data_IF_092722967033
#
_entry.id   IF_092722967033
#
_cell.length_a   1.000
_cell.length_b   1.000
_cell.length_c   1.000
_cell.angle_alpha   90.00
_cell.angle_beta   90.00
_cell.angle_gamma   90.00
#
_symmetry.space_group_name_H-M   'P 1'
#
loop_
_entity.id
_entity.type
_entity.pdbx_description
1 polymer ?
#
# COMPACT_ATOMS: atom_id res chain seq x y z
N UNK A 1 -50.11 -20.77 -6.10
CA UNK A 1 -48.95 -19.74 -5.47
C UNK A 1 -47.54 -20.31 -6.45
N UNK A 2 -47.62 -19.31 -7.51
CA UNK A 2 -46.54 -19.31 -8.63
C UNK A 2 -45.34 -18.99 -8.43
N UNK A 3 -44.47 -19.84 -8.12
CA UNK A 3 -43.13 -19.76 -7.61
C UNK A 3 -42.00 -18.70 -8.49
N UNK A 4 -41.91 -17.69 -8.11
CA UNK A 4 -40.98 -16.65 -9.25
C UNK A 4 -39.60 -17.44 -8.85
N UNK A 5 -39.44 -18.75 -9.85
CA UNK A 5 -37.76 -19.23 -10.07
C UNK A 5 -37.44 -17.86 -10.31
N UNK A 6 -36.28 -17.59 -9.89
CA UNK A 6 -35.53 -16.30 -10.30
C UNK A 6 -34.12 -17.13 -11.00
N UNK A 7 -34.92 -17.00 -12.57
CA UNK A 7 -33.53 -17.36 -13.86
C UNK A 7 -32.58 -16.52 -13.77
N UNK A 8 -31.58 -17.00 -12.83
CA UNK A 8 -30.68 -16.90 -12.54
C UNK A 8 -29.84 -17.02 -13.87
N UNK A 9 -29.42 -16.18 -15.23
CA UNK A 9 -28.86 -16.64 -16.49
C UNK A 9 -27.97 -17.81 -16.08
N UNK A 10 -27.83 -18.96 -17.14
CA UNK A 10 -26.58 -19.85 -17.14
C UNK A 10 -25.44 -19.55 -17.08
N UNK A 11 -25.06 -18.66 -17.67
CA UNK A 11 -23.79 -17.97 -17.40
C UNK A 11 -23.23 -17.32 -16.16
N UNK A 12 -24.12 -16.94 -15.09
CA UNK A 12 -23.59 -16.41 -14.36
C UNK A 12 -23.54 -17.41 -13.08
N UNK A 13 -24.01 -18.85 -13.04
CA UNK A 13 -23.82 -19.98 -12.45
C UNK A 13 -22.48 -20.47 -12.80
N UNK A 14 -21.64 -20.38 -14.13
CA UNK A 14 -20.44 -20.43 -14.37
C UNK A 14 -19.26 -20.31 -14.05
N UNK A 15 -19.87 -18.61 -13.84
CA UNK A 15 -18.82 -17.33 -13.84
C UNK A 15 -18.37 -16.75 -12.60
N UNK A 16 -19.86 -17.55 -11.45
CA UNK A 16 -19.50 -16.87 -10.33
C UNK A 16 -18.52 -16.27 -9.34
N UNK A 17 -17.63 -17.43 -9.74
CA UNK A 17 -16.30 -17.41 -8.95
C UNK A 17 -15.76 -16.14 -9.35
N UNK A 18 -15.48 -15.71 -10.66
CA UNK A 18 -15.15 -14.33 -10.97
C UNK A 18 -15.69 -13.14 -10.18
N UNK A 19 -16.65 -13.03 -10.17
CA UNK A 19 -17.40 -12.57 -9.16
C UNK A 19 -16.80 -12.24 -7.97
N UNK A 20 -17.45 -13.21 -7.14
CA UNK A 20 -16.51 -13.24 -5.48
C UNK A 20 -15.55 -12.77 -5.52
N UNK A 21 -14.39 -13.62 -6.53
CA UNK A 21 -13.03 -12.51 -6.17
C UNK A 21 -12.25 -11.50 -6.74
N UNK A 22 -13.20 -10.66 -7.45
CA UNK A 22 -13.66 -9.37 -7.73
C UNK A 22 -14.09 -8.64 -6.77
N UNK A 23 -15.04 -9.06 -6.03
CA UNK A 23 -15.94 -8.58 -5.08
C UNK A 23 -15.33 -8.78 -3.50
N UNK A 24 -14.55 -9.51 -3.70
CA UNK A 24 -13.25 -9.22 -2.17
C UNK A 24 -12.01 -8.85 -2.70
N UNK A 25 -11.64 -8.76 -3.70
CA UNK A 25 -10.44 -7.85 -4.31
C UNK A 25 -11.02 -6.39 -4.31
N UNK A 26 -11.97 -5.81 -4.46
CA UNK A 26 -12.38 -4.72 -4.61
C UNK A 26 -12.52 -3.84 -3.14
N UNK A 27 -12.97 -5.21 -2.38
CA UNK A 27 -13.01 -4.81 -0.69
C UNK A 27 -12.01 -4.63 -0.10
N UNK A 28 -11.28 -5.43 -0.17
CA UNK A 28 -9.76 -5.05 0.17
C UNK A 28 -8.94 -4.02 -0.09
N UNK A 29 -9.36 -3.40 -1.72
CA UNK A 29 -8.52 -1.91 -2.03
C UNK A 29 -9.77 -0.77 -1.63
N UNK A 30 -11.00 -0.93 -0.91
CA UNK A 30 -12.06 0.35 -0.53
C UNK A 30 -11.16 1.42 0.37
N UNK A 31 -9.82 0.96 1.15
CA UNK A 31 -9.04 1.09 2.29
C UNK A 31 -8.18 2.42 2.19
N UNK A 32 -7.50 2.56 0.81
CA UNK A 32 -6.71 3.21 0.53
C UNK A 32 -5.59 2.79 -0.73
N UNK A 33 -5.67 1.21 -1.10
CA UNK A 33 -4.99 0.80 -1.54
C UNK A 33 -5.02 1.08 -3.51
N UNK A 34 -4.40 0.98 -4.23
CA UNK A 34 -4.14 2.09 -5.68
C UNK A 34 -5.08 0.53 -6.40
N UNK A 35 -5.79 1.54 -7.11
CA UNK A 35 -6.95 0.72 -7.89
C UNK A 35 -5.90 -0.15 -8.96
N UNK A 36 -4.64 -0.07 -9.32
CA UNK A 36 -3.38 -0.84 -9.76
C UNK A 36 -3.33 -2.13 -9.60
N UNK A 37 -3.33 -2.36 -7.82
CA UNK A 37 -3.14 -3.86 -7.71
C UNK A 37 -4.44 -5.03 -7.87
N UNK A 38 -5.92 -4.31 -8.41
CA UNK A 38 -6.47 -5.16 -8.34
C UNK A 38 -5.91 -5.52 -10.26
N UNK A 39 -5.47 -4.88 -11.36
CA UNK A 39 -5.21 -5.38 -12.52
C UNK A 39 -4.65 -6.94 -12.66
N UNK A 40 -4.24 -7.18 -11.90
CA UNK A 40 -3.83 -8.97 -11.89
C UNK A 40 -4.78 -9.41 -11.93
N UNK A 41 -5.28 -9.36 -11.23
CA UNK A 41 -6.79 -10.10 -10.83
C UNK A 41 -8.36 -10.10 -12.04
N UNK A 42 -7.78 -8.55 -12.22
CA UNK A 42 -8.53 -8.64 -13.64
C UNK A 42 -8.29 -8.93 -14.78
N UNK A 43 -7.04 -9.42 -15.13
CA UNK A 43 -6.02 -10.11 -16.06
C UNK A 43 -6.37 -11.39 -15.95
N UNK A 44 -6.45 -11.77 -14.78
CA UNK A 44 -6.68 -13.40 -14.85
C UNK A 44 -7.89 -14.02 -15.08
N UNK A 45 -8.88 -13.32 -14.11
CA UNK A 45 -10.06 -13.94 -14.16
C UNK A 45 -10.50 -13.67 -16.26
N UNK A 46 -10.57 -12.62 -16.91
CA UNK A 46 -10.35 -12.28 -17.98
C UNK A 46 -9.69 -13.62 -19.22
N UNK A 47 -8.87 -13.94 -18.27
CA UNK A 47 -7.94 -15.54 -19.46
C UNK A 47 -7.93 -16.28 -19.00
N UNK A 48 -8.34 -16.61 -17.57
CA UNK A 48 -8.84 -18.17 -17.11
C UNK A 48 -10.22 -18.91 -17.66
N UNK A 49 -9.61 -19.97 -17.81
CA UNK A 49 -10.48 -21.14 -18.63
C UNK A 49 -10.98 -21.84 -17.95
N UNK A 50 -10.26 -22.43 -16.99
CA UNK A 50 -10.83 -23.79 -16.26
C UNK A 50 -11.59 -22.90 -14.47
N UNK A 51 -12.54 -23.38 -14.29
CA UNK A 51 -13.06 -23.15 -12.88
C UNK A 51 -11.85 -23.52 -11.45
N UNK A 52 -11.78 -24.53 -11.62
CA UNK A 52 -10.29 -24.83 -11.07
C UNK A 52 -9.32 -24.59 -10.34
N UNK A 53 -8.38 -24.40 -11.68
CA UNK A 53 -7.30 -23.20 -11.97
C UNK A 53 -7.48 -21.89 -11.34
N UNK A 54 -8.83 -21.67 -12.13
CA UNK A 54 -8.90 -19.80 -12.40
C UNK A 54 -9.39 -19.53 -10.31
N UNK A 55 -9.82 -20.80 -9.85
CA UNK A 55 -9.69 -20.17 -8.44
C UNK A 55 -8.90 -20.62 -7.23
N UNK A 56 -7.57 -21.14 -8.26
CA UNK A 56 -6.59 -21.67 -6.97
C UNK A 56 -5.51 -20.83 -7.64
N UNK A 57 -5.49 -20.47 -8.72
CA UNK A 57 -4.54 -19.06 -8.93
C UNK A 57 -5.10 -17.48 -8.46
N UNK A 58 -6.58 -17.78 -8.61
CA UNK A 58 -6.93 -16.04 -8.24
C UNK A 58 -7.13 -15.92 -6.76
N UNK A 59 -7.25 -17.34 -5.90
CA UNK A 59 -6.87 -17.08 -4.63
C UNK A 59 -5.27 -17.08 -4.14
N UNK A 60 -5.14 -17.31 -4.57
CA UNK A 60 -3.17 -17.11 -4.67
C UNK A 60 -2.62 -15.36 -4.53
N UNK A 61 -3.31 -14.99 -5.81
CA UNK A 61 -3.41 -13.97 -6.36
C UNK A 61 -3.92 -12.81 -5.19
N UNK A 62 -4.91 -13.50 -4.76
CA UNK A 62 -5.88 -12.54 -3.50
C UNK A 62 -5.08 -12.25 -2.16
N UNK A 63 -4.20 -13.48 -1.68
CA UNK A 63 -3.18 -13.58 -0.67
C UNK A 63 -2.25 -12.65 -0.90
N UNK A 64 -1.87 -13.21 -1.87
CA UNK A 64 -0.92 -11.66 -2.46
C UNK A 64 -1.03 -10.50 -2.09
N UNK A 65 -2.44 -9.81 -2.43
CA UNK A 65 -2.77 -8.62 -2.80
C UNK A 65 -3.12 -8.36 -0.89
N UNK A 66 -3.75 -9.39 -0.37
CA UNK A 66 -3.80 -8.77 0.75
C UNK A 66 -2.55 -8.75 1.79
N UNK A 67 -1.61 -9.77 1.53
CA UNK A 67 -0.23 -9.12 2.27
C UNK A 67 0.54 -7.86 1.89
N UNK A 68 0.43 -7.24 0.89
CA UNK A 68 0.53 -6.49 0.36
C UNK A 68 -0.37 -4.82 0.88
N UNK A 69 -1.15 -4.97 0.93
CA UNK A 69 -2.01 -3.91 1.07
C UNK A 69 -2.26 -4.40 2.76
N UNK A 70 -3.57 -5.11 3.19
CA UNK A 70 -3.48 -5.26 4.40
C UNK A 70 -2.67 -4.38 5.83
N UNK A 71 -1.37 -5.43 5.74
CA UNK A 71 -0.22 -4.69 7.18
C UNK A 71 -0.30 -3.53 6.85
N UNK A 72 -0.46 -2.79 5.87
CA UNK A 72 0.15 -1.25 5.62
C UNK A 72 -1.06 -0.41 6.36
N UNK A 73 -2.13 -0.93 6.01
CA UNK A 73 -3.51 -0.48 6.43
C UNK A 73 -3.86 -0.07 8.00
N UNK A 74 -3.49 -1.64 8.50
CA UNK A 74 -3.04 -1.59 9.72
C UNK A 74 -2.35 -1.02 10.47
N UNK A 75 -0.84 0.08 9.77
CA UNK A 75 0.25 0.38 10.87
C UNK A 75 1.04 -0.34 10.69
N UNK A 76 1.12 -1.31 10.12
CA UNK A 76 1.99 -2.65 10.52
C UNK A 76 3.69 -2.19 10.19
N UNK A 77 4.67 -1.73 10.91
CA UNK A 77 6.13 -1.71 9.89
C UNK A 77 7.47 -3.07 10.15
N UNK A 78 8.55 -3.04 9.45
CA UNK A 78 9.13 -4.11 9.67
C UNK A 78 9.66 -4.40 8.42
N UNK A 79 10.65 -5.40 8.14
CA UNK A 79 11.40 -6.08 7.13
C UNK A 79 10.47 -6.98 6.64
N UNK A 80 9.35 -7.23 6.60
CA UNK A 80 8.26 -7.93 6.41
C UNK A 80 6.94 -7.64 5.24
N UNK A 81 6.88 -6.12 5.79
CA UNK A 81 5.80 -5.17 5.49
C UNK A 81 6.18 -4.58 4.15
N UNK A 82 5.79 -4.67 3.29
CA UNK A 82 5.68 -4.49 1.68
C UNK A 82 6.06 -2.55 1.42
N UNK A 83 6.95 -2.38 0.68
CA UNK A 83 6.64 -0.68 0.72
C UNK A 83 5.61 -0.50 -0.08
N UNK A 84 5.20 1.05 -0.15
CA UNK A 84 3.98 1.10 -0.87
C UNK A 84 4.52 1.35 -2.59
N UNK A 85 6.02 1.64 -2.71
CA UNK A 85 6.60 1.52 -3.79
C UNK A 85 6.67 0.01 -4.84
N UNK A 86 6.66 -0.95 -3.54
CA UNK A 86 6.64 -2.46 -3.99
C UNK A 86 5.09 -3.04 -4.28
N UNK A 87 4.22 -2.33 -4.08
CA UNK A 87 2.75 -2.89 -4.94
C UNK A 87 2.44 -2.50 -6.32
N UNK A 88 3.89 -1.62 -6.94
CA UNK A 88 3.67 -1.47 -8.22
C UNK A 88 4.25 -2.00 -9.18
N UNK A 89 5.64 -2.65 -8.62
CA UNK A 89 6.48 -3.66 -9.19
C UNK A 89 6.68 -4.54 -9.02
N UNK A 90 6.91 -5.19 -7.24
CA UNK A 90 7.02 -6.15 -7.37
C UNK A 90 6.05 -7.19 -6.86
N UNK A 91 4.51 -6.77 -6.70
CA UNK A 91 3.20 -7.57 -6.40
C UNK A 91 2.91 -7.60 -8.11
N UNK A 92 3.00 -6.27 -8.75
CA UNK A 92 3.10 -7.17 -10.44
C UNK A 92 3.75 -7.90 -10.87
N UNK A 93 5.25 -8.14 -10.47
CA UNK A 93 5.90 -9.16 -10.60
C UNK A 93 5.25 -10.40 -10.83
N UNK A 94 5.45 -10.33 -9.19
CA UNK A 94 5.20 -11.76 -8.48
C UNK A 94 3.51 -12.07 -9.12
N UNK A 95 2.63 -11.18 -9.36
CA UNK A 95 1.55 -11.59 -9.72
C UNK A 95 1.52 -12.42 -11.28
N UNK A 96 2.23 -11.62 -11.86
CA UNK A 96 2.16 -12.13 -13.47
C UNK A 96 3.23 -13.26 -13.21
N UNK A 97 4.09 -13.77 -12.81
CA UNK A 97 4.66 -14.88 -12.36
C UNK A 97 3.88 -16.21 -11.70
N UNK A 98 2.61 -15.68 -11.23
CA UNK A 98 1.42 -16.81 -11.01
C UNK A 98 0.82 -16.93 -11.49
N UNK A 99 0.64 -15.63 -12.50
CA UNK A 99 -0.56 -15.90 -13.87
C UNK A 99 -0.04 -16.80 -15.03
N UNK A 100 1.52 -17.18 -15.15
CA UNK A 100 1.90 -17.90 -15.86
C UNK A 100 2.45 -19.01 -15.49
N UNK A 101 2.41 -19.38 -14.54
CA UNK A 101 2.37 -20.75 -13.84
C UNK A 101 1.36 -21.08 -13.85
N UNK A 102 -0.08 -20.43 -13.78
CA UNK A 102 -1.37 -20.78 -13.77
C UNK A 102 -1.54 -21.18 -15.07
N UNK A 103 -1.16 -20.43 -16.67
CA UNK A 103 -1.26 -20.42 -17.92
C UNK A 103 -0.81 -21.85 -18.65
N UNK A 104 0.66 -21.96 -17.96
CA UNK A 104 1.54 -22.88 -17.70
C UNK A 104 0.50 -24.97 -17.59
N UNK A 105 0.03 -25.06 -16.60
CA UNK A 105 -0.78 -25.83 -16.18
C UNK A 105 -1.91 -25.70 -16.83
N UNK A 106 -2.45 -25.32 -17.58
CA UNK A 106 -3.48 -24.90 -18.24
C UNK A 106 -2.94 -25.34 -19.42
N UNK A 107 -1.81 -25.61 -20.08
CA UNK A 107 -1.27 -26.00 -21.47
C UNK A 107 -1.21 -25.05 -22.13
N UNK A 108 -1.35 -23.85 -21.97
CA UNK A 108 -1.42 -22.79 -22.95
C UNK A 108 -0.03 -22.86 -23.91
N UNK A 109 -0.23 -22.79 -25.12
CA UNK A 109 1.15 -22.38 -25.56
C UNK A 109 1.37 -20.61 -25.56
N UNK A 110 2.73 -19.98 -25.05
CA UNK A 110 2.95 -18.66 -24.57
C UNK A 110 2.54 -17.74 -25.45
N UNK A 111 1.37 -17.37 -26.16
CA UNK A 111 0.93 -16.57 -26.75
C UNK A 111 0.28 -15.64 -25.99
N UNK A 112 -0.22 -16.14 -25.08
CA UNK A 112 -0.14 -15.15 -23.36
C UNK A 112 1.11 -13.99 -23.31
N UNK A 113 1.91 -14.65 -22.90
CA UNK A 113 3.51 -14.11 -22.59
C UNK A 113 3.35 -12.63 -22.90
N UNK A 114 2.79 -12.17 -24.11
CA UNK A 114 2.96 -11.36 -24.11
C UNK A 114 2.03 -9.81 -23.33
N UNK A 115 0.86 -10.21 -23.22
CA UNK A 115 0.33 -9.93 -21.98
C UNK A 115 0.71 -9.88 -20.63
N UNK A 116 1.04 -10.70 -19.74
CA UNK A 116 1.96 -10.69 -18.44
C UNK A 116 2.84 -10.03 -18.72
N UNK A 117 4.02 -9.79 -19.67
CA UNK A 117 5.08 -9.07 -20.10
C UNK A 117 4.53 -7.59 -20.21
N UNK A 118 3.54 -7.16 -20.56
CA UNK A 118 3.05 -5.75 -20.83
C UNK A 118 2.70 -5.45 -19.43
N UNK A 119 1.99 -6.02 -18.79
CA UNK A 119 1.73 -6.21 -17.45
C UNK A 119 2.85 -5.26 -16.22
N UNK A 120 3.92 -6.25 -16.44
CA UNK A 120 4.94 -6.12 -15.88
C UNK A 120 5.88 -4.84 -16.06
N UNK A 121 5.89 -4.86 -17.44
CA UNK A 121 6.28 -3.33 -17.62
C UNK A 121 5.56 -2.27 -17.31
N UNK A 122 3.71 -1.84 -17.73
CA UNK A 122 3.27 -1.05 -16.95
C UNK A 122 3.61 -1.03 -15.26
N UNK A 123 3.44 -1.81 -14.77
CA UNK A 123 4.40 -2.11 -13.60
C UNK A 123 5.25 -1.36 -12.96
N UNK A 124 6.14 -1.40 -13.99
CA UNK A 124 7.22 -0.69 -13.81
C UNK A 124 7.47 0.64 -14.08
N UNK A 125 7.02 1.14 -15.52
CA UNK A 125 6.58 2.39 -15.65
C UNK A 125 5.88 3.36 -14.16
N UNK A 126 4.67 2.95 -13.77
CA UNK A 126 3.93 3.23 -13.21
C UNK A 126 4.99 3.06 -12.03
N UNK A 127 5.80 2.54 -11.63
CA UNK A 127 6.82 2.87 -10.41
C UNK A 127 7.50 3.90 -10.75
N UNK A 128 7.99 4.13 -11.81
CA UNK A 128 8.68 5.28 -12.24
C UNK A 128 7.84 6.42 -11.84
N UNK A 129 6.50 6.97 -12.50
CA UNK A 129 5.95 7.74 -12.83
C UNK A 129 5.69 8.22 -10.77
N UNK A 130 5.13 7.29 -10.27
CA UNK A 130 5.13 7.38 -9.02
C UNK A 130 6.06 7.53 -8.12
N UNK A 131 7.45 7.46 -8.01
CA UNK A 131 9.22 8.20 -7.51
C UNK A 131 8.76 9.34 -8.13
N UNK A 132 8.71 9.22 -9.71
CA UNK A 132 8.57 10.55 -10.65
C UNK A 132 7.73 11.74 -9.54
N UNK A 133 6.46 11.72 -9.40
CA UNK A 133 5.51 12.76 -8.53
C UNK A 133 5.89 12.41 -6.92
N UNK A 134 6.28 11.47 -6.59
CA UNK A 134 6.86 11.70 -5.37
C UNK A 134 8.27 12.58 -5.19
N UNK A 135 8.71 13.28 -6.06
CA UNK A 135 9.70 13.66 -6.07
C UNK A 135 9.51 14.97 -5.41
N UNK A 136 8.35 15.68 -6.04
CA UNK A 136 7.21 16.92 -6.59
C UNK A 136 6.07 17.32 -5.02
N UNK A 137 5.54 16.38 -4.45
CA UNK A 137 4.49 16.18 -3.57
C UNK A 137 4.82 15.72 -2.10
N UNK A 138 4.62 16.31 -1.05
CA UNK A 138 5.26 16.46 0.15
C UNK A 138 4.84 14.74 0.75
N UNK A 139 5.60 14.54 1.10
CA UNK A 139 5.37 12.81 2.07
C UNK A 139 3.93 12.36 2.64
N UNK A 140 3.49 11.45 2.16
CA UNK A 140 2.08 11.12 3.18
C UNK A 140 1.53 11.51 4.76
N UNK A 141 0.47 10.60 5.10
CA UNK A 141 0.50 10.55 6.32
C UNK A 141 1.08 9.26 6.80
N UNK A 142 2.10 8.61 6.01
CA UNK A 142 3.27 7.44 6.84
C UNK A 142 2.52 6.64 7.69
N UNK A 143 1.22 6.70 7.32
CA UNK A 143 0.61 5.42 8.54
C UNK A 143 0.52 5.87 9.53
N UNK A 144 0.25 7.08 9.61
CA UNK A 144 0.25 7.65 11.62
C UNK A 144 -0.64 8.36 11.75
N UNK A 145 -1.76 8.77 10.85
CA UNK A 145 -3.23 8.54 11.12
C UNK A 145 -4.06 7.27 11.39
N UNK A 146 -4.53 7.48 12.58
CA UNK A 146 -5.49 8.55 12.73
C UNK A 146 -4.51 9.56 13.98
N UNK A 147 -4.85 10.48 14.38
CA UNK A 147 -4.25 10.51 15.55
C UNK A 147 -4.76 10.31 16.80
N UNK A 148 -3.41 10.72 17.85
CA UNK A 148 -3.78 10.22 18.78
C UNK A 148 -5.33 11.66 19.20
N UNK A 149 -6.07 10.81 20.14
CA UNK A 149 -7.62 11.08 20.70
C UNK A 149 -7.02 12.63 21.40
N UNK A 150 -6.61 12.28 22.37
CA UNK A 150 -5.98 13.49 22.88
C UNK A 150 -5.28 14.81 22.18
N UNK A 151 -4.73 14.83 21.20
CA UNK A 151 -4.56 16.24 20.85
C UNK A 151 -5.16 16.37 19.35
N UNK A 152 -4.92 17.84 19.56
CA UNK A 152 -5.72 18.49 18.20
C UNK A 152 -4.17 18.73 17.11
N UNK A 153 -4.62 18.35 15.91
CA UNK A 153 -3.56 18.31 14.85
C UNK A 153 -3.60 19.32 14.16
N UNK A 154 -2.79 20.19 13.58
CA UNK A 154 -3.37 21.51 12.49
C UNK A 154 -1.90 21.01 11.32
N UNK A 155 -2.75 20.83 10.07
CA UNK A 155 -1.67 19.93 8.86
C UNK A 155 -1.46 21.28 8.40
N UNK A 156 0.28 21.21 7.93
CA UNK A 156 0.16 22.44 7.07
C UNK A 156 1.28 21.75 6.22
N UNK A 157 1.56 22.13 4.88
CA UNK A 157 2.59 22.09 3.89
C UNK A 157 3.58 23.29 3.12
N UNK A 158 4.68 22.57 3.53
CA UNK A 158 5.67 23.78 3.37
C UNK A 158 6.88 23.21 2.38
N UNK A 159 7.30 24.15 1.37
CA UNK A 159 7.76 23.78 0.31
C UNK A 159 9.27 24.72 -0.21
N UNK A 160 10.60 24.35 -0.20
CA UNK A 160 11.70 24.95 -0.29
C UNK A 160 12.15 24.69 -1.58
N UNK A 161 13.40 25.08 -1.76
CA UNK A 161 14.13 24.72 -3.04
C UNK A 161 14.64 23.29 -3.05
N UNK A 162 14.86 22.52 -2.23
CA UNK A 162 14.87 21.02 -1.87
C UNK A 162 13.65 20.21 -1.46
N UNK A 163 12.14 20.32 -2.26
CA UNK A 163 11.24 19.73 -2.36
C UNK A 163 10.22 19.58 -1.32
N UNK A 164 8.84 19.75 -1.25
CA UNK A 164 7.75 20.06 -0.23
C UNK A 164 7.98 18.82 0.61
N UNK A 165 7.95 19.53 2.04
CA UNK A 165 7.55 18.79 3.35
C UNK A 165 6.13 18.98 4.08
N UNK A 166 5.74 17.69 4.74
CA UNK A 166 4.82 17.95 5.71
C UNK A 166 4.95 18.30 6.73
N UNK A 167 4.01 19.67 7.60
CA UNK A 167 4.55 19.78 8.94
C UNK A 167 3.85 19.21 9.61
N UNK A 168 3.35 19.17 10.60
CA UNK A 168 2.23 18.29 11.55
C UNK A 168 2.60 19.07 12.80
N UNK A 169 1.19 20.21 13.18
CA UNK A 169 0.96 20.82 14.43
C UNK A 169 0.47 20.16 15.38
N UNK A 170 0.55 19.56 16.54
CA UNK A 170 -0.34 18.67 17.28
C UNK A 170 0.31 19.76 18.70
N UNK A 171 -1.15 19.85 19.14
CA UNK A 171 -1.43 20.90 20.88
C UNK A 171 -2.50 20.13 21.58
N UNK A 172 -1.88 19.90 22.90
CA UNK A 172 -2.51 19.04 24.14
C UNK A 172 -1.82 18.35 25.52
N UNK A 173 -2.20 18.85 26.07
CA UNK A 173 -1.43 18.33 27.37
C UNK A 173 -0.31 17.17 27.09
N UNK A 174 1.05 17.76 27.35
CA UNK A 174 2.29 16.32 27.14
C UNK A 174 2.40 16.39 25.66
N UNK A 175 1.91 16.97 24.76
CA UNK A 175 1.37 17.01 23.43
C UNK A 175 3.41 16.08 22.99
N UNK A 176 4.38 16.43 23.32
CA UNK A 176 5.74 16.23 22.96
C UNK A 176 5.66 14.57 23.14
N UNK A 177 5.23 14.56 24.27
CA UNK A 177 5.27 12.67 25.20
C UNK A 177 4.31 11.69 24.52
N UNK A 178 3.02 12.17 24.55
CA UNK A 178 2.16 11.37 23.87
C UNK A 178 2.22 11.24 22.10
N UNK A 179 3.37 12.37 21.30
CA UNK A 179 3.62 12.06 19.92
C UNK A 179 4.47 11.05 19.63
N UNK A 180 5.31 11.21 20.86
CA UNK A 180 6.75 10.02 20.88
C UNK A 180 6.14 8.41 21.09
N UNK A 181 5.40 8.71 22.28
CA UNK A 181 4.71 7.47 22.30
C UNK A 181 3.73 6.54 21.06
N UNK A 182 3.42 7.83 20.64
CA UNK A 182 2.00 7.48 19.50
C UNK A 182 2.95 6.84 18.12
N UNK A 183 4.21 7.60 18.37
CA UNK A 183 5.36 6.77 17.13
C UNK A 183 5.41 5.58 17.55
N UNK A 184 6.45 5.56 18.90
CA UNK A 184 7.19 4.40 19.12
C UNK A 184 5.38 2.73 18.91
N UNK A 185 3.95 3.18 19.26
CA UNK A 185 3.37 2.45 19.16
C UNK A 185 3.03 1.89 17.55
N UNK A 186 3.44 2.91 16.62
CA UNK A 186 3.70 2.71 15.53
C UNK A 186 5.00 2.19 14.78
N UNK A 187 5.90 1.61 15.81
CA UNK A 187 7.12 1.01 15.30
C UNK A 187 8.14 1.92 15.04
N UNK A 188 8.09 2.83 15.38
CA UNK A 188 9.38 4.21 14.83
C UNK A 188 9.95 4.03 16.19
N UNK A 189 11.32 3.93 15.86
CA UNK A 189 12.84 3.67 16.75
C UNK A 189 13.35 5.42 17.37
N UNK A 190 13.78 5.59 18.02
CA UNK A 190 14.76 7.14 18.56
C UNK A 190 15.80 6.27 17.61
N UNK A 191 16.01 7.75 16.62
CA UNK A 191 17.28 7.50 15.57
C UNK A 191 18.22 8.67 15.74
N UNK A 192 19.24 8.72 15.36
CA UNK A 192 20.42 9.97 15.73
C UNK A 192 19.41 11.32 15.54
N UNK A 193 19.43 12.39 16.40
CA UNK A 193 19.31 13.71 16.43
C UNK A 193 19.85 13.93 15.01
N UNK A 194 18.88 15.45 14.28
CA UNK A 194 19.21 16.09 13.70
C UNK A 194 20.30 16.84 13.73
N UNK A 195 21.02 16.21 12.59
CA UNK A 195 22.49 17.22 12.45
C UNK A 195 22.35 19.08 12.20
N UNK A 196 21.07 18.66 11.53
CA UNK A 196 20.94 20.36 10.96
C UNK A 196 20.10 21.05 11.86
N UNK A 197 19.05 20.53 12.88
CA UNK A 197 18.40 21.21 13.58
C UNK A 197 18.52 20.58 15.32
N UNK A 198 18.83 19.87 15.15
CA UNK A 198 19.47 19.51 16.49
C UNK A 198 18.20 18.67 17.53
N UNK A 199 17.67 18.78 16.99
CA UNK A 199 16.04 17.98 17.20
C UNK A 199 15.82 16.20 17.64
N UNK A 200 15.07 15.47 18.20
CA UNK A 200 15.28 14.56 17.98
C UNK A 200 14.28 13.82 17.25
N UNK A 201 15.04 12.49 16.68
CA UNK A 201 14.30 11.80 15.61
C UNK A 201 13.54 10.92 15.89
N UNK A 202 12.55 10.00 15.27
CA UNK A 202 12.33 8.94 15.51
C UNK A 202 11.89 8.46 14.21
N UNK A 203 12.68 7.01 13.77
CA UNK A 203 12.79 6.33 12.30
C UNK A 203 11.61 5.12 12.44
N UNK A 204 11.23 4.84 11.37
CA UNK A 204 10.42 3.52 11.13
C UNK A 204 11.12 3.12 9.97
N UNK A 205 11.72 1.59 9.38
CA UNK A 205 11.97 0.91 8.37
C UNK A 205 10.95 0.39 7.95
N UNK A 206 10.60 0.02 5.83
CA UNK A 206 9.67 -0.21 5.60
C UNK A 206 10.52 -0.81 4.41
N UNK A 207 9.82 -1.94 3.84
CA UNK A 207 10.03 -2.61 2.53
C UNK A 207 10.96 -3.97 2.72
N UNK A 208 10.46 -5.03 1.78
CA UNK A 208 11.04 -6.56 1.61
C UNK A 208 11.93 -6.42 0.77
N UNK A 209 11.98 -5.69 0.13
CA UNK A 209 13.72 -5.93 -1.28
C UNK A 209 14.49 -4.52 -1.09
N UNK A 210 13.40 -3.32 -1.34
CA UNK A 210 14.27 -2.11 -0.59
C UNK A 210 13.55 -1.31 0.03
N UNK A 211 14.95 -1.63 1.56
CA UNK A 211 14.63 -0.41 2.75
C UNK A 211 14.19 0.90 2.36
N UNK A 212 13.19 1.14 2.84
CA UNK A 212 12.81 2.55 2.76
C UNK A 212 12.78 3.05 4.54
N UNK A 213 13.44 4.40 4.46
CA UNK A 213 13.27 4.32 6.22
C UNK A 213 12.89 5.71 6.14
N UNK A 214 11.39 6.35 6.98
CA UNK A 214 10.51 7.22 6.83
C UNK A 214 11.16 8.17 8.36
N UNK A 215 11.84 9.06 8.67
CA UNK A 215 11.71 9.38 9.65
C UNK A 215 10.93 10.94 10.07
N UNK A 216 10.34 10.90 11.46
CA UNK A 216 9.96 11.46 12.19
C UNK A 216 10.82 13.05 12.58
N UNK A 217 11.21 14.14 12.51
CA UNK A 217 11.34 15.01 13.38
C UNK A 217 10.65 15.10 14.39
N UNK A 218 11.04 15.51 15.69
CA UNK A 218 10.19 16.25 16.66
C UNK A 218 10.82 17.33 17.27
N UNK A 219 10.00 18.49 16.67
CA UNK A 219 10.27 19.71 17.47
C UNK A 219 9.23 20.44 18.53
N UNK A 220 9.79 20.17 19.95
CA UNK A 220 8.97 20.77 20.74
C UNK A 220 8.57 22.18 21.15
N UNK A 221 8.20 22.62 21.05
CA UNK A 221 7.29 24.22 20.77
C UNK A 221 7.11 24.44 22.18
N UNK A 222 6.44 23.75 23.03
CA UNK A 222 6.24 23.87 24.59
C UNK A 222 6.16 22.99 25.21
N UNK A 223 5.50 22.55 26.05
CA UNK A 223 5.04 21.31 26.89
C UNK A 223 3.57 20.74 26.26
N UNK A 224 2.97 21.87 25.97
CA UNK A 224 1.44 21.19 25.30
C UNK A 224 1.33 21.26 23.77
N UNK A 225 2.50 21.73 22.72
CA UNK A 225 2.79 21.75 21.31
C UNK A 225 4.14 21.31 21.17
N UNK A 226 3.57 20.26 20.20
CA UNK A 226 5.21 19.62 19.17
C UNK A 226 4.42 19.89 17.88
N UNK A 227 5.89 19.80 17.10
CA UNK A 227 5.78 20.10 15.71
C UNK A 227 6.38 18.92 15.17
N UNK A 228 5.70 18.28 14.07
CA UNK A 228 6.62 17.00 13.54
C UNK A 228 6.98 17.35 12.45
N UNK A 229 7.89 17.24 11.82
CA UNK A 229 8.30 17.53 10.36
C UNK A 229 9.05 15.98 9.63
N UNK A 230 8.51 15.38 9.09
CA UNK A 230 8.27 14.19 8.03
C UNK A 230 9.34 14.36 6.94
N UNK A 231 10.34 13.56 7.06
CA UNK A 231 11.94 12.77 5.85
C UNK A 231 11.34 11.82 5.33
N UNK A 232 11.45 11.48 3.95
CA UNK A 232 11.63 10.25 3.61
C UNK A 232 13.77 10.04 3.03
N UNK A 233 14.33 9.20 3.92
CA UNK A 233 15.65 8.78 3.38
C UNK A 233 15.82 8.08 2.41
N UNK A 234 15.89 8.39 1.14
CA UNK A 234 16.14 7.53 0.05
C UNK A 234 17.23 7.39 -0.41
#
# INVERSE_FOLDING_TARGET
MSGTGVVVPFRLREHWWRLALLTVAVATCVWGASLFALIPILVWCASARSPRTGLVVGLILMVLLAWFVVPRELGWSGPWVPAAIEVYWLHTTLAAAVCFAGALVERRRPAGAGRLLTMVVIGFVATGFVLFAQLEEAPGDENVLPAPAQLRIAEDKACGSGGCWRVLTATGDRAPAVMREHLASRGYTPGPTSTITGNPRMCQQTGVLVTHQVCAELKDISANAVQVDWYVNS
#
